data_IF_011687234311
#
_entry.id   IF_011687234311
#
_cell.length_a   1.000
_cell.length_b   1.000
_cell.length_c   1.000
_cell.angle_alpha   90.00
_cell.angle_beta   90.00
_cell.angle_gamma   90.00
#
_symmetry.space_group_name_H-M   'P 1'
#
loop_
_entity.id
_entity.type
_entity.pdbx_description
1 polymer ?
#
# COMPACT_ATOMS: atom_id res chain seq x y z
N UNK A 1 17.70 7.77 11.76
CA UNK A 1 18.68 7.19 10.77
C UNK A 1 17.99 6.76 9.21
N UNK A 2 18.06 6.96 8.25
CA UNK A 2 17.13 6.50 7.41
C UNK A 2 17.25 4.89 7.19
N UNK A 3 18.90 4.94 7.20
CA UNK A 3 18.41 3.04 6.93
C UNK A 3 17.70 2.11 7.86
N UNK A 4 17.25 2.66 8.51
CA UNK A 4 16.37 1.94 9.89
C UNK A 4 14.77 1.63 9.34
N UNK A 5 14.29 2.93 8.68
CA UNK A 5 13.52 2.84 8.11
C UNK A 5 13.22 2.84 6.93
N UNK A 6 13.33 2.63 5.75
CA UNK A 6 13.98 1.54 4.86
C UNK A 6 13.68 -0.04 5.13
N UNK A 7 14.34 -0.41 5.81
CA UNK A 7 14.68 -2.12 6.92
C UNK A 7 13.63 -2.10 7.28
N UNK A 8 12.74 -1.47 8.22
CA UNK A 8 11.27 -1.28 8.54
C UNK A 8 10.56 -1.50 7.59
N UNK A 9 10.35 -0.63 6.40
CA UNK A 9 9.55 -0.30 5.51
C UNK A 9 9.30 -1.71 4.75
N UNK A 10 10.42 -2.85 4.55
CA UNK A 10 10.88 -3.70 3.75
C UNK A 10 10.08 -4.64 4.86
N UNK A 11 10.44 -4.93 5.80
CA UNK A 11 10.28 -5.62 6.52
C UNK A 11 8.53 -5.87 6.98
N UNK A 12 7.68 -4.59 7.00
CA UNK A 12 6.78 -4.43 7.09
C UNK A 12 5.89 -4.68 5.81
N UNK A 13 6.65 -4.56 4.42
CA UNK A 13 6.15 -5.01 3.35
C UNK A 13 5.93 -6.43 2.85
N UNK A 14 7.13 -7.22 3.65
CA UNK A 14 7.20 -8.56 3.63
C UNK A 14 5.66 -9.15 3.99
N UNK A 15 5.23 -8.80 4.98
CA UNK A 15 3.94 -9.15 5.78
C UNK A 15 2.69 -9.02 5.00
N UNK A 16 2.89 -8.24 3.81
CA UNK A 16 1.78 -8.09 2.89
C UNK A 16 1.40 -9.31 2.67
N UNK A 17 -0.52 -9.47 2.60
CA UNK A 17 -1.01 -10.36 2.26
C UNK A 17 -2.41 -10.13 1.34
N UNK A 18 -2.34 -10.84 0.31
CA UNK A 18 -3.62 -10.61 -0.85
C UNK A 18 -4.63 -11.09 0.42
N UNK A 19 -6.02 -10.51 0.08
CA UNK A 19 -7.20 -10.64 0.97
C UNK A 19 -6.91 -9.30 2.47
N UNK A 20 -5.87 -8.92 2.62
CA UNK A 20 -6.03 -8.10 3.81
C UNK A 20 -6.69 -6.69 3.69
N UNK A 21 -7.39 -6.21 4.86
CA UNK A 21 -8.09 -5.16 4.77
C UNK A 21 -7.18 -3.79 4.28
N UNK A 22 -7.99 -2.50 4.42
CA UNK A 22 -7.31 -1.51 4.33
C UNK A 22 -6.87 -1.04 5.93
N UNK A 23 -7.53 -1.45 6.69
CA UNK A 23 -7.39 -0.97 8.37
C UNK A 23 -5.71 -1.83 8.79
N UNK A 24 -5.80 -3.22 7.72
CA UNK A 24 -4.99 -3.98 8.26
C UNK A 24 -3.49 -3.43 7.87
N UNK A 25 -3.64 -3.09 6.29
CA UNK A 25 -2.45 -2.17 5.19
C UNK A 25 -2.11 -1.19 6.35
N UNK A 26 -2.91 -0.31 6.35
CA UNK A 26 -2.83 0.97 6.87
C UNK A 26 -2.03 0.63 8.41
N UNK A 27 -2.53 -0.02 9.55
CA UNK A 27 -1.48 -0.44 10.35
C UNK A 27 0.34 -0.61 10.27
N UNK A 28 0.17 -1.78 9.08
CA UNK A 28 1.42 -2.33 9.19
C UNK A 28 2.53 -1.00 8.29
N UNK A 29 1.82 -0.45 7.30
CA UNK A 29 2.54 0.85 6.48
C UNK A 29 2.51 2.47 6.98
N UNK A 30 1.38 2.63 7.74
CA UNK A 30 1.19 3.88 7.81
C UNK A 30 0.02 4.28 6.17
N UNK A 31 -0.14 5.52 6.55
CA UNK A 31 -1.13 6.45 5.33
C UNK A 31 0.31 6.37 4.11
N UNK A 32 -0.61 6.00 3.05
CA UNK A 32 -0.19 5.79 1.54
C UNK A 32 0.42 7.60 1.13
N UNK A 33 1.60 7.29 0.22
CA UNK A 33 2.04 8.47 -0.59
C UNK A 33 0.42 9.20 -0.83
N UNK A 34 0.32 8.13 -1.80
CA UNK A 34 -0.86 8.94 -2.67
C UNK A 34 -2.01 8.16 -2.47
N UNK A 35 -3.45 7.85 -2.97
CA UNK A 35 -4.43 7.41 -2.93
C UNK A 35 -5.46 7.57 -3.96
N UNK A 36 -5.84 6.62 -5.08
CA UNK A 36 -6.42 6.79 -6.04
C UNK A 36 -7.81 5.82 -5.90
N UNK A 37 -9.10 6.69 -5.94
CA UNK A 37 -10.28 5.97 -5.89
C UNK A 37 -10.62 5.50 -6.68
N UNK A 38 -10.83 4.50 -7.07
CA UNK A 38 -11.43 3.88 -8.67
C UNK A 38 -10.72 4.95 -9.66
N UNK A 39 -11.27 4.68 -10.98
CA UNK A 39 -10.83 4.78 -12.13
C UNK A 39 -11.74 6.20 -12.50
N UNK A 40 -12.49 7.06 -11.35
CA UNK A 40 -13.50 8.10 -11.45
C UNK A 40 -12.80 9.13 -9.67
N UNK A 41 -11.79 8.36 -9.63
CA UNK A 41 -11.43 9.12 -8.06
C UNK A 41 -12.50 9.14 -7.17
N UNK A 42 -13.58 8.77 -6.93
CA UNK A 42 -14.73 8.18 -6.14
C UNK A 42 -15.11 7.07 -5.67
N UNK A 43 -14.87 6.31 -5.68
CA UNK A 43 -15.15 4.69 -5.84
C UNK A 43 -14.18 4.22 -4.34
N UNK A 44 -14.60 3.95 -3.59
CA UNK A 44 -14.16 3.82 -2.08
C UNK A 44 -13.73 2.40 -2.00
N UNK A 45 -14.30 1.72 -3.31
CA UNK A 45 -14.63 -0.01 -3.16
C UNK A 45 -12.87 -0.08 -3.60
N UNK A 46 -12.71 0.56 -4.60
CA UNK A 46 -11.83 0.50 -5.49
C UNK A 46 -10.47 1.77 -5.21
N UNK A 47 -9.32 0.91 -4.61
CA UNK A 47 -8.53 2.03 -4.28
C UNK A 47 -7.01 1.71 -4.55
N UNK A 48 -6.44 2.45 -4.83
CA UNK A 48 -4.71 2.30 -5.33
C UNK A 48 -4.02 3.47 -4.35
N UNK A 49 -3.18 2.33 -3.60
CA UNK A 49 -2.43 3.05 -2.74
C UNK A 49 -0.52 2.80 -2.97
N UNK A 50 -0.36 4.40 -3.17
CA UNK A 50 1.14 4.29 -3.60
C UNK A 50 1.75 4.93 -2.36
N UNK A 51 3.19 4.42 -2.53
CA UNK A 51 3.85 4.39 -1.07
C UNK A 51 5.47 4.32 -2.08
N UNK A 52 6.27 5.43 -1.65
CA UNK A 52 7.58 5.93 -2.24
C UNK A 52 8.20 5.82 -1.40
N UNK A 53 9.24 4.61 -1.71
CA UNK A 53 10.24 3.41 -0.81
C UNK A 53 11.65 4.20 -1.78
N UNK A 54 12.61 5.06 -1.54
CA UNK A 54 13.99 5.29 -1.81
C UNK A 54 13.75 5.48 -3.32
N UNK A 55 14.11 4.65 -4.48
CA UNK A 55 14.26 4.48 -5.20
C UNK A 55 12.71 3.81 -6.22
N UNK A 56 12.14 3.09 -5.67
CA UNK A 56 11.56 2.64 -5.67
C UNK A 56 9.60 3.15 -5.31
N UNK A 57 9.10 2.47 -5.93
CA UNK A 57 7.11 2.82 -5.55
C UNK A 57 6.49 1.27 -5.42
N UNK A 58 5.71 0.99 -4.21
CA UNK A 58 5.07 -0.01 -3.74
C UNK A 58 3.58 0.52 -4.21
N UNK A 59 2.94 0.20 -5.31
CA UNK A 59 1.45 0.14 -5.68
C UNK A 59 0.78 -0.76 -5.06
N UNK A 60 -0.28 -0.90 -4.01
CA UNK A 60 -1.07 -2.01 -4.03
C UNK A 60 -2.61 -1.34 -4.29
N UNK A 61 -3.47 -2.36 -4.65
CA UNK A 61 -4.76 -2.11 -5.43
C UNK A 61 -5.26 -2.81 -4.52
N UNK A 62 -6.49 -2.24 -4.02
CA UNK A 62 -7.90 -2.66 -3.36
C UNK A 62 -8.77 -2.93 -4.34
N UNK A 63 -9.60 -3.85 -3.87
CA UNK A 63 -10.68 -4.44 -4.68
C UNK A 63 -11.95 -4.65 -3.31
N UNK A 64 -12.79 -4.07 -3.52
CA UNK A 64 -13.92 -4.27 -2.62
C UNK A 64 -13.49 -4.36 -1.00
N UNK A 65 -12.50 -3.38 -0.55
CA UNK A 65 -12.02 -2.95 0.32
C UNK A 65 -10.65 -4.04 1.05
N UNK A 66 -10.58 -4.84 0.04
CA UNK A 66 -9.44 -5.74 0.39
C UNK A 66 -8.01 -5.63 -0.43
N UNK A 67 -7.15 -6.24 -0.21
CA UNK A 67 -5.64 -5.98 -1.30
C UNK A 67 -5.97 -7.25 -1.57
N UNK A 68 -5.51 -6.95 -3.30
CA UNK A 68 -5.59 -8.36 -4.37
C UNK A 68 -4.87 -7.89 -5.27
N UNK A 69 -3.77 -7.02 -5.47
CA UNK A 69 -2.49 -6.63 -5.86
C UNK A 69 -1.49 -6.09 -5.08
N UNK A 70 -0.37 -6.46 -5.64
CA UNK A 70 0.92 -5.95 -5.10
C UNK A 70 2.21 -5.88 -5.96
N UNK A 71 2.31 -4.22 -6.53
CA UNK A 71 3.06 -4.60 -7.59
C UNK A 71 4.19 -3.59 -6.61
N UNK A 72 5.63 -3.75 -7.42
CA UNK A 72 6.86 -3.44 -6.80
C UNK A 72 7.32 -2.48 -8.19
N UNK A 73 7.69 -1.14 -8.77
CA UNK A 73 7.95 -0.28 -9.32
C UNK A 73 9.02 0.25 -9.56
#
# INVERSE_FOLDING_TARGET
MDLDRLELARARTEKLSIGQSLPQVQELLGDPHEMILGSNGTDPEEQLWIYFMDQKSLHLSFHNFQLFKIEEL
#
